data_IF_765975725884
#
_entry.id   IF_765975725884
#
_cell.length_a   1.000
_cell.length_b   1.000
_cell.length_c   1.000
_cell.angle_alpha   90.00
_cell.angle_beta   90.00
_cell.angle_gamma   90.00
#
_symmetry.space_group_name_H-M   'P 1'
#
loop_
_entity.id
_entity.type
_entity.pdbx_description
1 polymer ?
#
# COMPACT_ATOMS: atom_id res chain seq x y z
N UNK A 1 23.06 -13.10 32.98
CA UNK A 1 21.85 -12.39 31.80
C UNK A 1 22.70 -11.28 31.26
N UNK A 2 22.43 -11.92 29.76
CA UNK A 2 22.72 -11.10 28.84
C UNK A 2 21.50 -10.34 28.59
N UNK A 3 22.48 -8.95 28.78
CA UNK A 3 21.11 -7.43 28.49
C UNK A 3 21.11 -7.40 26.64
N UNK A 4 19.91 -8.06 26.49
CA UNK A 4 19.84 -7.81 24.83
C UNK A 4 19.82 -6.37 24.28
N UNK A 5 20.99 -6.02 23.30
CA UNK A 5 21.28 -5.01 22.51
C UNK A 5 19.86 -4.39 22.00
N UNK A 6 19.70 -3.09 22.11
CA UNK A 6 18.49 -2.21 21.93
C UNK A 6 18.51 -2.13 20.43
N UNK A 7 17.59 -2.57 20.04
CA UNK A 7 17.02 -2.81 18.51
C UNK A 7 17.00 -1.41 17.72
N UNK A 8 17.91 -1.48 16.56
CA UNK A 8 17.95 0.03 15.97
C UNK A 8 17.10 0.05 14.85
N UNK A 9 15.96 0.93 15.15
CA UNK A 9 15.28 1.22 13.67
C UNK A 9 15.96 1.97 12.95
N UNK A 10 15.33 2.03 11.62
CA UNK A 10 16.05 2.64 10.66
C UNK A 10 14.80 3.60 9.60
N UNK A 11 15.26 4.29 9.60
CA UNK A 11 14.30 5.86 8.85
C UNK A 11 13.80 5.24 7.51
N UNK A 12 12.84 5.32 6.67
CA UNK A 12 12.60 4.91 5.58
C UNK A 12 13.01 4.91 4.56
N UNK A 13 14.12 5.90 4.60
CA UNK A 13 14.90 5.72 3.27
C UNK A 13 16.37 4.80 3.21
N UNK A 14 16.41 4.24 3.97
CA UNK A 14 17.14 3.19 4.22
C UNK A 14 16.23 1.69 4.06
N UNK A 15 15.06 1.82 3.90
CA UNK A 15 14.13 0.21 3.77
C UNK A 15 14.83 -0.49 2.62
N UNK A 16 15.08 0.56 1.29
CA UNK A 16 15.40 -0.52 -0.16
C UNK A 16 16.96 -1.59 0.50
N UNK A 17 17.77 -1.18 1.71
CA UNK A 17 18.70 -2.03 1.58
C UNK A 17 18.03 -3.20 2.50
N UNK A 18 17.08 -3.70 3.14
CA UNK A 18 16.35 -4.37 3.57
C UNK A 18 16.27 -6.02 2.45
N UNK A 19 16.46 -6.75 3.61
CA UNK A 19 15.99 -8.10 2.75
C UNK A 19 14.76 -8.57 2.84
N UNK A 20 13.33 -7.69 3.38
CA UNK A 20 12.25 -7.70 3.36
C UNK A 20 11.16 -7.11 2.77
N UNK A 21 11.73 -6.15 2.99
CA UNK A 21 10.60 -4.85 2.32
C UNK A 21 10.20 -4.78 0.78
N UNK A 22 11.21 -5.62 -0.12
CA UNK A 22 10.75 -5.56 -1.70
C UNK A 22 10.44 -7.28 -1.95
N UNK A 23 10.03 -7.89 -0.90
CA UNK A 23 10.46 -9.46 -1.14
C UNK A 23 8.79 -9.73 -0.49
N UNK A 24 7.96 -10.52 -0.86
CA UNK A 24 7.00 -11.47 -0.38
C UNK A 24 7.85 -12.50 0.58
N UNK A 25 7.45 -11.96 1.92
CA UNK A 25 7.58 -12.84 2.99
C UNK A 25 7.02 -13.91 3.13
N UNK A 26 7.27 -14.92 2.97
CA UNK A 26 6.78 -16.06 3.72
C UNK A 26 6.53 -16.14 5.33
N UNK A 27 5.63 -15.62 5.56
CA UNK A 27 4.96 -15.96 6.86
C UNK A 27 3.72 -16.62 7.52
N UNK A 28 3.54 -16.99 8.59
CA UNK A 28 2.17 -18.01 9.11
C UNK A 28 1.17 -17.01 9.59
N UNK A 29 -0.02 -17.49 9.92
CA UNK A 29 -0.74 -16.16 10.31
C UNK A 29 -0.41 -15.78 11.54
N UNK A 30 0.00 -16.67 12.82
CA UNK A 30 0.16 -15.78 13.88
C UNK A 30 1.45 -14.77 13.48
N UNK A 31 2.31 -15.15 13.09
CA UNK A 31 3.73 -14.39 12.91
C UNK A 31 3.07 -13.05 11.97
N UNK A 32 1.98 -12.94 10.93
CA UNK A 32 1.81 -11.66 10.42
C UNK A 32 0.79 -10.89 11.51
N UNK A 33 0.04 -11.51 12.03
CA UNK A 33 -0.81 -11.11 13.82
C UNK A 33 0.32 -10.46 14.25
N UNK A 34 1.35 -11.33 14.67
CA UNK A 34 2.90 -10.57 15.61
C UNK A 34 3.27 -9.60 15.59
N UNK A 35 2.95 -8.68 13.88
CA UNK A 35 4.01 -7.94 13.43
C UNK A 35 3.30 -6.52 14.17
N UNK A 36 4.87 -6.16 14.66
CA UNK A 36 4.58 -4.73 15.40
C UNK A 36 4.23 -3.69 14.52
N UNK A 37 3.03 -2.68 14.86
CA UNK A 37 3.03 -1.56 14.21
C UNK A 37 4.10 -0.39 14.81
N UNK A 38 4.52 0.39 14.07
CA UNK A 38 5.82 1.45 14.71
C UNK A 38 5.29 3.14 14.33
N UNK A 39 5.63 4.20 15.12
CA UNK A 39 4.93 5.56 14.70
C UNK A 39 5.92 5.85 13.85
N UNK A 40 5.41 6.61 13.14
CA UNK A 40 5.84 7.20 11.54
C UNK A 40 6.11 6.39 10.59
N UNK A 41 4.85 4.75 10.69
CA UNK A 41 5.68 3.91 9.41
C UNK A 41 3.94 3.66 8.96
N UNK A 42 2.79 3.98 10.04
CA UNK A 42 1.54 3.58 9.83
C UNK A 42 0.82 3.99 8.55
N UNK A 43 1.68 4.96 7.83
CA UNK A 43 0.63 5.29 6.92
C UNK A 43 0.65 4.76 5.22
N UNK A 44 2.40 4.26 5.31
CA UNK A 44 2.89 3.32 4.75
C UNK A 44 2.50 2.08 4.40
N UNK A 45 1.33 1.18 5.70
CA UNK A 45 1.23 0.18 5.58
C UNK A 45 2.82 -0.98 6.28
N UNK A 46 3.59 -0.20 6.84
CA UNK A 46 4.67 -1.12 6.98
C UNK A 46 4.57 -1.64 8.56
N UNK A 47 5.12 -2.96 8.82
CA UNK A 47 4.89 -3.21 9.89
C UNK A 47 6.78 -4.10 9.84
N UNK A 48 6.56 -4.34 11.65
CA UNK A 48 7.79 -4.83 11.83
C UNK A 48 7.64 -6.83 12.57
N UNK A 49 8.94 -6.71 12.06
CA UNK A 49 9.72 -8.43 12.65
C UNK A 49 10.98 -7.90 13.22
N UNK A 50 11.02 -8.04 15.23
CA UNK A 50 12.29 -7.50 14.80
C UNK A 50 12.37 -5.88 15.02
N UNK A 51 13.63 -5.61 14.13
CA UNK A 51 13.73 -4.43 13.29
C UNK A 51 13.40 -4.25 11.68
N UNK A 52 13.21 -5.45 10.94
CA UNK A 52 12.95 -5.73 9.40
C UNK A 52 11.72 -5.21 9.54
N UNK A 53 11.66 -3.93 8.44
CA UNK A 53 10.53 -3.72 7.67
C UNK A 53 9.67 -4.64 6.55
N UNK A 54 8.23 -5.07 7.04
CA UNK A 54 7.26 -6.29 6.21
C UNK A 54 6.60 -5.11 6.07
N UNK A 55 5.98 -5.50 4.67
CA UNK A 55 5.21 -4.75 3.50
C UNK A 55 4.46 -5.29 2.84
N UNK A 56 4.96 -6.89 2.09
CA UNK A 56 4.59 -7.69 0.88
C UNK A 56 4.72 -8.95 2.44
N UNK A 57 3.63 -10.09 2.12
CA UNK A 57 3.28 -11.22 2.68
C UNK A 57 2.86 -12.28 1.82
N UNK A 58 3.79 -13.48 1.81
CA UNK A 58 2.86 -14.36 1.15
C UNK A 58 2.58 -16.07 2.29
N UNK A 59 1.43 -15.82 2.65
CA UNK A 59 0.59 -17.47 3.05
C UNK A 59 0.09 -17.94 2.54
N UNK A 60 0.14 -19.20 3.00
CA UNK A 60 -0.96 -20.61 2.21
C UNK A 60 -1.43 -21.25 3.33
N UNK A 61 -2.47 -21.22 2.80
CA UNK A 61 -3.82 -21.89 4.24
C UNK A 61 -4.88 -22.35 3.84
N UNK A 62 -5.57 -22.87 4.49
CA UNK A 62 -7.14 -23.34 3.95
C UNK A 62 -7.77 -22.62 4.04
N UNK A 63 -9.28 -22.29 3.29
CA UNK A 63 -10.10 -21.08 3.75
C UNK A 63 -11.20 -22.15 4.32
N UNK A 64 -10.92 -21.13 5.30
CA UNK A 64 -12.31 -21.67 5.80
C UNK A 64 -13.54 -20.43 6.44
N UNK A 65 -13.56 -19.42 5.46
CA UNK A 65 -14.74 -18.87 5.39
C UNK A 65 -14.50 -17.78 3.88
N UNK A 66 -15.50 -17.53 3.77
CA UNK A 66 -15.63 -16.43 2.43
C UNK A 66 -16.96 -15.54 2.64
N UNK A 67 -16.22 -14.00 2.66
CA UNK A 67 -17.78 -13.07 2.80
C UNK A 67 -17.25 -12.33 1.87
N UNK A 68 -18.61 -11.40 1.09
CA UNK A 68 -18.60 -10.56 0.20
C UNK A 68 -19.75 -9.45 0.80
N UNK A 69 -18.46 -8.26 0.76
CA UNK A 69 -18.79 -6.85 0.93
C UNK A 69 -19.20 -6.16 -0.20
N UNK A 70 -19.81 -5.09 -0.46
CA UNK A 70 -19.86 -3.87 -1.96
C UNK A 70 -19.04 -3.91 -2.70
N UNK A 71 -18.12 -4.94 -2.91
CA UNK A 71 -16.80 -5.48 -4.73
C UNK A 71 -15.96 -5.75 -3.70
N UNK A 72 -15.87 -6.44 -2.80
CA UNK A 72 -14.80 -7.01 -1.86
C UNK A 72 -14.75 -8.55 -1.83
N UNK A 73 -14.29 -8.94 -1.61
CA UNK A 73 -14.30 -10.87 -1.89
C UNK A 73 -13.49 -10.75 -0.64
N UNK A 74 -13.68 -11.60 0.78
CA UNK A 74 -12.91 -11.78 2.00
C UNK A 74 -12.73 -13.12 2.56
N UNK A 75 -11.62 -13.85 2.06
CA UNK A 75 -11.66 -15.11 2.29
C UNK A 75 -10.30 -15.14 3.63
N UNK A 76 -11.26 -15.92 4.84
CA UNK A 76 -10.55 -16.21 5.89
C UNK A 76 -10.04 -17.53 5.58
N UNK A 77 -8.53 -17.25 6.15
CA UNK A 77 -7.45 -18.78 5.93
C UNK A 77 -7.02 -18.92 7.15
N UNK A 78 -6.94 -19.98 7.02
CA UNK A 78 -6.03 -20.91 8.33
C UNK A 78 -5.15 -22.05 7.91
N UNK A 79 -4.08 -21.55 8.51
CA UNK A 79 -2.40 -21.97 7.96
C UNK A 79 -2.16 -23.11 9.23
N UNK A 80 -3.57 -23.38 9.94
CA UNK A 80 -3.06 -24.46 10.92
C UNK A 80 -2.25 -24.03 12.44
N UNK A 81 -1.79 -22.49 12.52
CA UNK A 81 -0.69 -22.23 13.25
C UNK A 81 -1.62 -21.65 14.61
N UNK A 82 -2.97 -21.38 15.01
CA UNK A 82 -4.16 -21.22 15.65
C UNK A 82 -4.28 -20.31 15.41
N UNK A 83 -3.93 -19.49 14.50
CA UNK A 83 -4.47 -17.68 14.50
C UNK A 83 -4.87 -18.36 12.48
N UNK A 84 -6.04 -17.21 12.46
CA UNK A 84 -6.70 -16.79 10.71
C UNK A 84 -6.37 -15.49 10.91
N UNK A 85 -6.03 -15.86 9.46
CA UNK A 85 -5.67 -14.19 9.02
C UNK A 85 -7.19 -14.10 7.43
N UNK A 86 -7.64 -12.66 7.48
CA UNK A 86 -8.41 -11.98 6.58
C UNK A 86 -7.39 -11.86 5.69
N UNK A 87 -8.23 -12.05 3.90
CA UNK A 87 -7.18 -11.79 2.67
C UNK A 87 -8.59 -10.96 2.11
N UNK A 88 -8.47 -9.84 1.77
CA UNK A 88 -9.27 -9.05 0.75
C UNK A 88 -8.92 -8.86 -0.66
N UNK A 89 -9.79 -9.06 -1.39
CA UNK A 89 -9.33 -9.32 -2.84
C UNK A 89 -10.73 -7.74 -3.14
N UNK A 90 -10.18 -7.15 -4.29
CA UNK A 90 -10.92 -5.92 -5.07
C UNK A 90 -11.59 -6.52 -5.63
N UNK A 91 -13.36 -6.89 -5.94
CA UNK A 91 -14.17 -7.48 -7.21
C UNK A 91 -14.09 -6.08 -8.14
N UNK A 92 -13.68 -6.18 -9.17
CA UNK A 92 -14.61 -5.00 -10.23
C UNK A 92 -16.20 -5.22 -9.82
N UNK A 93 -16.89 -4.02 -9.69
CA UNK A 93 -18.25 -4.37 -9.86
C UNK A 93 -18.02 -4.29 -11.73
N UNK A 94 -19.33 -4.68 -11.57
CA UNK A 94 -20.12 -5.09 -13.74
C UNK A 94 -19.87 -3.56 -13.51
N UNK A 95 -19.58 -3.19 -14.74
CA UNK A 95 -19.55 -2.06 -15.62
C UNK A 95 -21.06 -1.69 -15.36
N UNK A 96 -22.08 -1.27 -14.94
CA UNK A 96 -23.61 -0.62 -15.02
C UNK A 96 -23.16 0.24 -16.53
N UNK A 97 -23.45 -0.27 -17.31
CA UNK A 97 -23.61 0.50 -18.69
C UNK A 97 -23.52 -0.02 -20.17
N UNK A 98 -23.91 -1.34 -20.26
CA UNK A 98 -24.83 -1.95 -21.14
C UNK A 98 -25.67 -1.79 -21.27
N UNK A 99 -26.48 -0.66 -21.71
CA UNK A 99 -27.76 -0.16 -22.05
C UNK A 99 -28.25 -1.19 -23.09
N UNK A 100 -29.50 -2.54 -22.00
CA UNK A 100 -29.83 -3.19 -23.06
C UNK A 100 -30.50 -2.72 -24.51
N UNK A 101 -29.57 -2.79 -25.70
CA UNK A 101 -30.95 -2.49 -26.77
C UNK A 101 -31.79 -3.42 -27.04
N UNK A 102 -32.90 -3.08 -26.42
CA UNK A 102 -34.22 -3.88 -26.86
C UNK A 102 -34.31 -3.65 -28.46
N UNK A 103 -33.70 -5.20 -28.97
CA UNK A 103 -33.86 -5.01 -30.63
C UNK A 103 -34.40 -6.67 -30.53
N UNK A 104 -35.42 -6.94 -30.48
CA UNK A 104 -36.26 -7.77 -31.56
C UNK A 104 -34.90 -9.39 -31.51
N UNK A 105 -36.08 -10.40 -31.03
CA UNK A 105 -36.19 -12.11 -30.85
C UNK A 105 -34.99 -12.55 -30.87
N UNK A 106 -34.22 -13.41 -29.95
CA UNK A 106 -33.80 -14.60 -29.57
C UNK A 106 -33.53 -14.76 -28.70
N UNK A 107 -34.09 -15.71 -27.99
CA UNK A 107 -33.80 -15.89 -26.05
C UNK A 107 -32.42 -16.39 -26.09
N UNK A 108 -31.60 -15.35 -25.95
CA UNK A 108 -30.26 -16.20 -25.67
C UNK A 108 -29.89 -16.59 -24.13
N UNK A 109 -29.93 -17.92 -23.63
CA UNK A 109 -29.59 -17.96 -22.72
C UNK A 109 -28.75 -16.99 -21.48
N UNK A 110 -28.80 -16.61 -20.85
CA UNK A 110 -28.27 -15.54 -19.88
C UNK A 110 -26.88 -16.75 -19.11
N UNK A 111 -25.98 -16.64 -19.87
CA UNK A 111 -24.79 -16.91 -18.82
C UNK A 111 -24.45 -16.88 -17.71
N UNK A 112 -24.09 -17.60 -16.77
CA UNK A 112 -23.73 -17.44 -15.55
C UNK A 112 -22.43 -16.61 -15.56
N UNK A 113 -22.81 -15.92 -14.16
CA UNK A 113 -21.46 -14.67 -14.43
C UNK A 113 -20.24 -15.01 -14.01
N UNK A 114 -19.98 -16.45 -14.81
CA UNK A 114 -18.52 -16.96 -14.57
C UNK A 114 -17.00 -16.20 -14.64
N UNK A 115 -17.07 -15.11 -14.87
CA UNK A 115 -16.21 -14.26 -15.27
C UNK A 115 -16.05 -13.52 -14.18
N UNK A 116 -16.23 -13.96 -12.77
CA UNK A 116 -15.61 -13.18 -11.36
C UNK A 116 -14.64 -13.60 -10.91
N UNK A 117 -13.38 -13.03 -11.21
CA UNK A 117 -11.50 -13.74 -10.87
C UNK A 117 -11.73 -14.04 -9.42
N UNK A 118 -11.29 -15.39 -9.57
CA UNK A 118 -10.93 -16.33 -8.63
C UNK A 118 -12.71 -16.57 -7.83
N UNK A 119 -13.77 -16.92 -8.94
CA UNK A 119 -14.58 -17.85 -8.59
C UNK A 119 -14.89 -18.91 -8.43
N UNK A 120 -13.57 -19.82 -8.61
CA UNK A 120 -13.58 -21.36 -8.58
C UNK A 120 -12.59 -21.18 -7.07
N UNK A 121 -12.81 -20.12 -6.50
CA UNK A 121 -12.21 -20.69 -4.91
C UNK A 121 -13.16 -20.88 -4.20
N UNK A 122 -13.20 -21.98 -3.13
CA UNK A 122 -14.46 -22.37 -2.31
C UNK A 122 -13.97 -22.48 -1.29
N UNK A 123 -14.82 -22.54 0.02
CA UNK A 123 -14.22 -23.24 1.67
C UNK A 123 -13.57 -24.27 1.67
N UNK A 124 -12.92 -24.95 2.15
CA UNK A 124 -12.20 -26.05 2.25
C UNK A 124 -11.00 -26.01 1.50
N UNK A 125 -10.89 -25.56 0.30
CA UNK A 125 -9.65 -25.18 -0.92
C UNK A 125 -8.20 -24.68 0.22
N UNK A 126 -7.17 -25.26 -0.62
CA UNK A 126 -5.89 -24.63 -0.12
C UNK A 126 -5.29 -23.61 -0.75
N UNK A 127 -4.95 -22.11 -0.31
CA UNK A 127 -4.75 -21.13 -1.47
C UNK A 127 -3.44 -20.05 -0.76
N UNK A 128 -2.84 -20.11 -1.80
CA UNK A 128 -1.39 -19.40 -1.97
C UNK A 128 -1.77 -17.69 -2.32
N UNK A 129 -1.80 -17.23 -0.88
CA UNK A 129 -1.66 -15.56 -1.20
C UNK A 129 -0.82 -14.74 -1.08
N UNK A 130 -0.62 -13.57 -2.09
CA UNK A 130 0.72 -12.34 -1.81
C UNK A 130 -0.19 -11.10 -1.57
N UNK A 131 0.05 -10.78 -1.08
CA UNK A 131 -0.36 -9.51 -0.92
C UNK A 131 0.17 -8.25 0.46
N UNK A 132 -0.09 -7.34 0.31
CA UNK A 132 0.49 -5.82 1.39
C UNK A 132 -0.45 -6.51 2.98
N UNK A 133 0.21 -6.05 4.00
CA UNK A 133 -0.22 -6.11 5.26
C UNK A 133 -1.24 -4.66 5.31
N UNK A 134 -2.40 -5.02 6.06
CA UNK A 134 -3.00 -3.57 6.38
C UNK A 134 -3.42 -4.16 7.70
N UNK A 135 -3.93 -2.61 8.45
CA UNK A 135 -4.49 -2.57 10.12
C UNK A 135 -6.01 -2.49 10.26
N UNK A 136 -7.10 -3.01 10.42
CA UNK A 136 -8.58 -3.00 10.02
C UNK A 136 -9.19 -3.23 11.20
N UNK A 137 -9.44 -2.46 11.95
CA UNK A 137 -10.13 -2.67 13.21
C UNK A 137 -9.04 -3.48 14.21
N UNK A 138 -8.33 -3.01 14.13
CA UNK A 138 -7.09 -3.66 14.98
C UNK A 138 -6.39 -5.29 15.25
N UNK A 139 -7.37 -5.37 13.82
CA UNK A 139 -6.79 -6.79 13.19
C UNK A 139 -5.77 -6.38 11.81
N UNK A 140 -4.54 -7.43 11.71
CA UNK A 140 -3.90 -6.91 10.53
C UNK A 140 -4.64 -8.39 9.51
N UNK A 141 -4.77 -7.45 7.95
CA UNK A 141 -5.53 -8.05 6.78
C UNK A 141 -4.31 -8.06 5.94
N UNK A 142 -4.98 -9.09 5.15
CA UNK A 142 -3.90 -9.43 3.76
C UNK A 142 -4.32 -8.64 2.30
N UNK A 143 -4.15 -7.44 1.80
CA UNK A 143 -5.24 -6.52 0.47
C UNK A 143 -4.41 -7.92 -0.44
N UNK A 144 -4.78 -8.58 -1.00
CA UNK A 144 -4.17 -9.62 -1.90
C UNK A 144 -4.07 -8.78 -3.64
N UNK A 145 -3.01 -9.14 -3.87
CA UNK A 145 -2.48 -9.29 -5.27
C UNK A 145 -2.58 -10.02 -6.37
N UNK A 146 -1.60 -11.31 -5.57
CA UNK A 146 -1.85 -12.79 -5.85
C UNK A 146 -2.47 -13.64 -5.42
N UNK A 147 -3.51 -14.08 -6.37
CA UNK A 147 -4.24 -15.59 -5.49
C UNK A 147 -4.15 -16.67 -6.20
N UNK A 148 -3.78 -18.06 -6.15
CA UNK A 148 -3.28 -18.74 -6.62
C UNK A 148 -3.98 -20.48 -5.99
N UNK A 149 -4.94 -20.96 -6.22
CA UNK A 149 -5.12 -22.42 -5.45
C UNK A 149 -3.78 -23.02 -5.60
N UNK A 150 -3.78 -23.81 -4.36
CA UNK A 150 -2.84 -24.94 -4.65
C UNK A 150 -3.36 -26.38 -4.70
N UNK A 151 -3.05 -27.00 -5.69
CA UNK A 151 -3.41 -28.27 -5.93
C UNK A 151 -2.73 -29.41 -5.48
N UNK A 152 -1.61 -29.29 -4.01
CA UNK A 152 -0.78 -30.65 -4.23
C UNK A 152 -0.51 -29.91 -2.87
N UNK A 153 -0.18 -31.18 -1.81
CA UNK A 153 -0.08 -31.00 -0.43
C UNK A 153 1.60 -30.86 -0.61
N UNK A 154 2.73 -31.61 -1.88
CA UNK A 154 3.75 -31.02 -2.39
C UNK A 154 4.06 -29.79 -2.01
N UNK A 155 2.89 -29.04 -2.48
CA UNK A 155 3.03 -27.53 -2.90
C UNK A 155 3.28 -26.85 -1.07
N UNK A 156 2.55 -27.49 -0.72
CA UNK A 156 2.19 -26.94 1.04
C UNK A 156 3.47 -27.20 1.80
N UNK A 157 4.22 -27.92 1.95
CA UNK A 157 5.11 -28.52 2.45
C UNK A 157 6.18 -27.73 2.18
N UNK A 158 6.57 -27.38 0.67
CA UNK A 158 7.70 -26.74 -0.03
C UNK A 158 7.58 -25.32 0.77
N UNK A 159 5.75 -24.74 0.74
CA UNK A 159 5.78 -23.37 1.45
C UNK A 159 6.78 -23.49 2.72
N UNK A 160 6.31 -24.53 3.53
CA UNK A 160 6.36 -24.51 4.73
C UNK A 160 7.58 -24.38 5.41
N UNK A 161 8.51 -25.56 4.19
CA UNK A 161 10.19 -25.48 4.37
C UNK A 161 10.71 -24.01 4.37
N UNK A 162 10.10 -22.90 2.93
CA UNK A 162 10.40 -21.93 2.76
C UNK A 162 10.14 -20.51 4.31
N UNK A 163 8.87 -20.88 4.61
CA UNK A 163 8.82 -20.27 6.11
C UNK A 163 9.65 -20.71 7.14
N UNK A 164 10.36 -21.90 7.05
CA UNK A 164 10.94 -22.36 8.20
C UNK A 164 12.60 -21.62 7.94
N UNK A 165 13.16 -21.82 6.00
CA UNK A 165 14.29 -21.69 6.43
C UNK A 165 14.61 -19.54 6.34
N UNK A 166 12.87 -18.89 5.74
CA UNK A 166 13.16 -17.79 6.09
C UNK A 166 13.44 -16.98 7.13
N UNK A 167 12.64 -17.91 8.34
CA UNK A 167 12.95 -17.40 10.07
C UNK A 167 13.98 -17.34 10.50
N UNK A 168 14.74 -18.73 9.67
CA UNK A 168 15.95 -18.92 10.34
C UNK A 168 16.57 -17.81 10.09
N UNK A 169 17.03 -17.57 8.77
CA UNK A 169 18.09 -17.12 7.71
C UNK A 169 17.64 -15.91 7.79
N UNK A 170 16.55 -15.47 7.96
CA UNK A 170 16.45 -14.02 7.40
C UNK A 170 15.96 -13.13 9.07
N UNK A 171 14.82 -13.62 9.79
CA UNK A 171 14.47 -13.22 10.75
C UNK A 171 14.59 -13.35 12.27
N UNK A 172 15.84 -14.63 12.02
CA UNK A 172 15.96 -15.00 13.26
C UNK A 172 16.72 -13.90 13.62
N UNK A 173 17.57 -13.17 13.13
CA UNK A 173 18.32 -11.95 13.89
C UNK A 173 18.28 -10.74 13.50
N UNK A 174 18.17 -9.77 14.34
CA UNK A 174 18.06 -8.13 13.91
C UNK A 174 19.15 -7.94 12.60
N UNK A 175 18.02 -7.05 11.70
CA UNK A 175 18.74 -6.28 10.76
C UNK A 175 19.76 -5.54 11.09
N UNK A 176 20.81 -5.45 10.64
CA UNK A 176 21.74 -4.36 11.12
C UNK A 176 22.88 -3.86 9.46
N UNK A 177 22.92 -2.28 9.47
CA UNK A 177 23.40 -1.67 8.69
C UNK A 177 24.40 -1.03 9.22
N UNK A 178 25.36 -0.93 8.00
CA UNK A 178 27.12 -0.55 8.43
C UNK A 178 26.60 1.43 9.21
N UNK A 179 27.15 2.13 9.68
CA UNK A 179 26.85 3.37 9.56
C UNK A 179 27.12 4.28 8.03
N UNK A 180 28.23 3.71 7.69
CA UNK A 180 28.69 4.42 6.00
C UNK A 180 27.15 4.46 5.19
N UNK A 181 26.26 2.87 5.32
CA UNK A 181 25.36 2.87 4.70
C UNK A 181 24.39 3.87 4.96
N UNK A 182 23.77 3.57 6.29
CA UNK A 182 23.07 4.89 6.84
C UNK A 182 23.22 6.26 6.58
N UNK A 183 24.52 7.11 6.40
CA UNK A 183 24.93 8.06 5.78
C UNK A 183 24.84 8.37 4.41
N UNK A 184 24.89 7.57 3.69
CA UNK A 184 24.87 7.12 2.18
C UNK A 184 23.86 7.47 1.52
N UNK A 185 22.59 6.42 2.75
CA UNK A 185 20.97 6.61 2.72
C UNK A 185 20.67 8.13 2.56
N UNK A 186 21.15 8.85 3.74
CA UNK A 186 20.80 10.13 4.19
C UNK A 186 21.23 11.12 3.26
N UNK A 187 22.29 11.17 2.40
CA UNK A 187 22.65 11.88 1.99
C UNK A 187 21.74 12.31 0.38
N UNK A 188 21.72 10.59 0.23
CA UNK A 188 20.95 10.26 -0.96
C UNK A 188 19.76 11.32 -1.11
N UNK A 189 18.62 10.87 0.31
CA UNK A 189 17.46 11.10 0.52
C UNK A 189 17.24 12.86 0.09
N UNK A 190 18.65 13.70 0.75
CA UNK A 190 18.19 14.80 1.27
C UNK A 190 18.43 15.67 -0.44
N UNK A 191 19.23 15.13 -1.31
CA UNK A 191 19.47 15.08 -2.73
C UNK A 191 18.47 14.98 -3.35
N UNK A 192 17.87 14.29 -2.96
CA UNK A 192 16.55 13.80 -3.67
C UNK A 192 14.74 14.19 -3.58
N UNK A 193 14.90 15.06 -2.45
CA UNK A 193 14.36 15.98 -1.66
C UNK A 193 14.76 17.39 -2.19
N UNK A 194 15.65 18.19 -2.53
CA UNK A 194 15.97 19.24 -2.73
C UNK A 194 16.06 19.33 -4.40
N UNK A 195 15.94 18.13 -5.01
CA UNK A 195 15.56 17.98 -6.23
C UNK A 195 14.29 17.99 -7.23
N UNK A 196 13.33 17.17 -5.71
CA UNK A 196 11.85 18.02 -6.05
C UNK A 196 11.33 19.00 -6.07
N UNK A 197 11.85 19.55 -4.62
CA UNK A 197 11.66 20.61 -4.35
C UNK A 197 12.14 22.29 -5.52
N UNK A 198 13.02 22.31 -6.22
CA UNK A 198 13.33 22.44 -7.45
C UNK A 198 12.48 22.67 -8.78
N UNK A 199 11.91 21.10 -8.59
CA UNK A 199 10.89 20.62 -9.87
C UNK A 199 10.20 21.48 -9.41
N UNK A 200 9.52 21.37 -8.41
CA UNK A 200 8.40 21.83 -7.82
C UNK A 200 8.00 23.77 -7.84
N UNK A 201 9.14 24.33 -7.66
CA UNK A 201 9.36 25.69 -8.20
C UNK A 201 8.98 26.01 -9.69
N UNK A 202 10.29 25.32 -10.33
CA UNK A 202 10.00 25.71 -11.77
C UNK A 202 8.36 25.58 -12.48
N UNK A 203 8.00 24.34 -12.10
CA UNK A 203 6.74 24.01 -12.39
C UNK A 203 5.54 25.08 -12.19
N UNK A 204 5.51 25.48 -11.25
CA UNK A 204 4.94 26.76 -10.36
C UNK A 204 5.40 28.07 -11.78
N UNK A 205 6.33 28.58 -11.86
CA UNK A 205 7.28 29.61 -12.69
C UNK A 205 6.32 29.52 -13.84
N UNK A 206 6.60 28.44 -14.31
CA UNK A 206 6.27 28.09 -15.85
C UNK A 206 4.82 28.13 -15.97
N UNK A 207 3.40 27.63 -15.20
CA UNK A 207 1.96 27.74 -14.75
C UNK A 207 2.47 29.26 -14.68
N UNK A 208 2.49 30.22 -13.94
CA UNK A 208 2.46 31.87 -13.77
C UNK A 208 2.90 31.97 -15.51
N UNK A 209 3.87 32.07 -15.61
CA UNK A 209 4.04 32.38 -17.48
C UNK A 209 3.18 31.65 -18.27
N UNK A 210 2.19 31.09 -18.44
CA UNK A 210 1.33 30.33 -19.25
C UNK A 210 -0.11 31.47 -19.34
N UNK A 211 -0.52 31.59 -18.27
CA UNK A 211 -1.39 32.62 -17.74
C UNK A 211 -2.00 33.68 -17.84
N UNK A 212 -0.67 34.76 -17.81
CA UNK A 212 -0.36 35.76 -18.27
C UNK A 212 0.06 35.55 -19.79
N UNK A 213 -0.06 34.70 -20.46
CA UNK A 213 0.49 35.29 -22.08
C UNK A 213 -1.28 35.03 -22.46
N UNK A 214 -2.15 34.18 -21.79
CA UNK A 214 -3.34 34.08 -22.24
C UNK A 214 -4.22 35.23 -21.98
N UNK A 215 -3.83 36.04 -20.66
CA UNK A 215 -5.06 37.22 -20.66
C UNK A 215 -4.12 38.64 -21.60
N UNK A 216 -2.91 38.71 -22.12
CA UNK A 216 -2.55 39.21 -22.47
C UNK A 216 -2.86 39.54 -24.22
N UNK A 217 -3.35 37.91 -24.27
CA UNK A 217 -4.45 38.38 -25.98
C UNK A 217 -5.72 38.48 -25.71
N UNK A 218 -6.21 38.25 -25.20
CA UNK A 218 -7.73 38.92 -25.05
C UNK A 218 -8.02 40.67 -24.71
N UNK A 219 -6.89 41.01 -24.47
CA UNK A 219 -6.86 42.76 -24.23
C UNK A 219 -7.39 44.05 -25.72
N UNK A 220 -7.31 43.37 -26.85
CA UNK A 220 -6.68 43.70 -28.22
C UNK A 220 -8.24 44.11 -29.21
N UNK A 221 -9.23 43.45 -28.61
CA UNK A 221 -10.60 44.03 -29.55
C UNK A 221 -11.51 44.54 -28.66
N UNK A 222 -11.89 45.47 -28.96
CA UNK A 222 -13.42 46.08 -28.49
C UNK A 222 -14.03 46.94 -27.59
N UNK A 223 -13.67 48.19 -27.27
CA UNK A 223 -13.90 49.02 -26.76
C UNK A 223 -15.67 49.42 -27.44
N UNK A 224 -16.20 49.03 -26.52
CA UNK A 224 -17.54 50.14 -26.59
C UNK A 224 -18.86 49.05 -25.56
N UNK A 225 -19.29 50.12 -25.06
CA UNK A 225 -20.37 50.61 -24.37
C UNK A 225 -21.06 49.51 -23.41
N UNK A 226 -21.11 49.37 -22.21
CA UNK A 226 -22.70 49.58 -21.81
C UNK A 226 -23.05 49.52 -19.74
N UNK A 227 -22.86 50.30 -18.99
CA UNK A 227 -22.53 50.12 -17.59
C UNK A 227 -23.59 49.04 -17.37
N UNK A 228 -23.95 48.83 -15.99
CA UNK A 228 -24.19 48.23 -14.54
C UNK A 228 -23.53 47.75 -13.55
N UNK A 229 -23.89 48.92 -12.57
CA UNK A 229 -23.28 47.86 -10.88
C UNK A 229 -23.47 47.15 -10.36
N UNK A 230 -22.83 46.00 -10.16
CA UNK A 230 -22.67 45.59 -9.01
C UNK A 230 -21.42 44.79 -8.06
N UNK A 231 -21.93 45.17 -6.58
CA UNK A 231 -20.56 45.10 -6.07
C UNK A 231 -20.49 43.56 -5.51
N UNK A 232 -18.47 43.65 -5.06
CA UNK A 232 -18.13 42.45 -5.31
C UNK A 232 -18.40 41.57 -3.77
N UNK A 233 -18.26 40.46 -3.59
CA UNK A 233 -18.66 39.45 -2.44
C UNK A 233 -16.90 39.00 -2.18
N UNK A 234 -17.21 39.55 -0.70
CA UNK A 234 -15.69 38.98 0.09
C UNK A 234 -15.87 37.55 -0.28
N UNK A 235 -14.49 37.39 -0.61
CA UNK A 235 -13.36 36.00 -0.76
C UNK A 235 -13.04 35.66 0.57
N UNK A 236 -13.57 34.44 1.71
CA UNK A 236 -12.89 34.64 2.60
C UNK A 236 -11.51 33.35 1.96
N UNK A 237 -10.34 33.54 2.75
CA UNK A 237 -9.23 33.05 2.57
C UNK A 237 -9.59 31.43 3.05
N UNK A 238 -9.04 30.51 1.84
CA UNK A 238 -8.97 28.97 2.02
C UNK A 238 -7.57 29.16 3.12
N UNK A 239 -8.51 28.22 3.99
CA UNK A 239 -7.19 27.44 4.67
C UNK A 239 -6.33 27.02 4.04
N UNK A 240 -4.84 27.14 4.07
CA UNK A 240 -3.87 25.95 3.59
C UNK A 240 -3.87 24.86 4.62
N UNK A 241 -4.31 23.75 3.91
CA UNK A 241 -3.66 22.17 4.05
C UNK A 241 -2.63 22.47 4.63
N UNK A 242 -1.70 22.48 5.95
CA UNK A 242 -0.38 22.21 6.22
C UNK A 242 0.02 20.04 6.01
N UNK A 243 0.66 20.23 4.65
CA UNK A 243 1.24 18.62 4.47
C UNK A 243 2.27 18.56 6.23
N UNK A 244 1.07 17.45 6.60
CA UNK A 244 1.80 16.91 7.77
C UNK A 244 2.52 16.02 7.58
N UNK A 245 4.31 16.27 7.20
CA UNK A 245 5.34 15.59 7.38
C UNK A 245 6.37 16.09 8.12
N UNK A 246 6.05 16.65 9.45
CA UNK A 246 6.95 16.76 10.33
C UNK A 246 7.63 15.35 10.73
N UNK A 247 8.32 14.97 10.31
CA UNK A 247 9.71 14.28 10.79
C UNK A 247 9.66 15.27 12.10
N UNK A 248 9.74 14.82 13.53
CA UNK A 248 10.25 14.65 14.56
C UNK A 248 11.98 13.97 14.39
N UNK A 249 13.11 15.21 14.42
CA UNK A 249 14.49 15.27 14.36
C UNK A 249 14.87 14.57 15.90
N UNK A 250 13.90 14.35 16.85
CA UNK A 250 14.60 13.54 18.19
C UNK A 250 14.61 11.96 18.47
N UNK A 251 13.54 11.60 17.15
CA UNK A 251 12.66 10.06 17.32
C UNK A 251 14.09 9.30 17.20
N UNK A 252 15.12 9.26 16.46
CA UNK A 252 16.15 8.30 15.43
C UNK A 252 17.33 8.78 15.66
N UNK A 253 18.07 9.52 16.63
CA UNK A 253 19.27 9.88 17.14
C UNK A 253 20.09 8.57 17.81
N UNK A 254 19.67 7.39 17.49
CA UNK A 254 20.34 6.35 18.31
C UNK A 254 22.37 6.32 18.36
N UNK A 255 22.64 7.31 16.88
CA UNK A 255 23.58 7.47 16.50
C UNK A 255 24.60 8.69 16.89
N UNK A 256 24.09 9.51 17.87
CA UNK A 256 24.76 10.39 18.37
C UNK A 256 25.47 11.45 17.61
N UNK A 257 24.96 12.38 16.44
CA UNK A 257 25.76 13.24 15.84
C UNK A 257 24.79 14.46 16.12
#
# INVERSE_FOLDING_TARGET
MTSAEPLVYYPAYCFHLSPTINKWCPLRAIDIQGLECRPGFEADNVFFSLNHPIRWVRIVGVVVAIDEYHGRRIYTVDDSTGECIECSLDVPKPAHGARQNIGNGNAAVARPAEDAPHSDIDVGMVIDVKGSTKLFRDQKQINIQKLQRVRSTNQEVQFWNKIRDFRRDVLGQPWALERREVRRCKKQYLADVDADERKRKKKKENGYTLDSNVLGRQISTKSRNSGASSKPAKEEPLTKTEDKYSYTEGQYDALGL
#
